data_IF_260847991381
#
_entry.id   IF_260847991381
#
_cell.length_a   1.000
_cell.length_b   1.000
_cell.length_c   1.000
_cell.angle_alpha   90.00
_cell.angle_beta   90.00
_cell.angle_gamma   90.00
#
_symmetry.space_group_name_H-M   'P 1'
#
loop_
_entity.id
_entity.type
_entity.pdbx_description
1 polymer ?
#
# COMPACT_ATOMS: atom_id res chain seq x y z
N UNK A 1 4.93 13.19 -7.15
CA UNK A 1 5.55 12.69 -6.70
C UNK A 1 7.11 12.43 -7.40
N UNK A 2 8.12 12.66 -6.31
CA UNK A 2 9.91 12.39 -6.66
C UNK A 2 10.31 11.10 -6.46
N UNK A 3 11.04 11.10 -7.05
CA UNK A 3 11.58 9.30 -7.84
C UNK A 3 13.20 9.16 -7.44
N UNK A 4 14.14 9.09 -6.35
CA UNK A 4 15.22 8.90 -5.84
C UNK A 4 15.70 7.32 -5.51
N UNK A 5 16.48 6.81 -6.07
CA UNK A 5 16.81 5.70 -6.11
C UNK A 5 15.65 4.75 -6.09
N UNK A 6 14.60 4.46 -6.47
CA UNK A 6 13.80 4.01 -7.23
C UNK A 6 13.41 4.22 -5.66
N UNK A 7 12.91 4.77 -4.93
CA UNK A 7 11.55 4.97 -3.94
C UNK A 7 10.82 6.25 -3.90
N UNK A 8 9.64 6.27 -3.88
CA UNK A 8 8.89 7.59 -3.90
C UNK A 8 8.64 8.39 -2.94
N UNK A 9 8.87 9.91 -3.09
CA UNK A 9 9.14 10.85 -2.01
C UNK A 9 7.98 11.73 -2.67
N UNK A 10 7.12 12.06 -1.07
CA UNK A 10 6.13 13.27 -1.32
C UNK A 10 5.71 14.14 -0.33
N UNK A 11 5.79 15.38 -0.55
CA UNK A 11 5.70 16.33 0.37
C UNK A 11 4.06 16.19 1.51
N UNK A 12 4.59 16.37 2.78
CA UNK A 12 3.31 15.74 3.96
C UNK A 12 2.42 16.51 3.38
N UNK A 13 1.81 17.80 3.03
CA UNK A 13 0.50 17.85 2.60
C UNK A 13 -0.16 17.12 1.51
N UNK A 14 0.87 16.63 0.48
CA UNK A 14 0.52 15.97 -0.68
C UNK A 14 -0.02 14.70 0.21
N UNK A 15 0.93 14.01 0.97
CA UNK A 15 0.60 12.83 1.30
C UNK A 15 -0.91 12.41 2.26
N UNK A 16 -0.99 13.65 3.04
CA UNK A 16 -2.49 13.87 3.82
C UNK A 16 -3.73 14.36 2.87
N UNK A 17 -3.25 14.52 2.30
CA UNK A 17 -4.58 15.39 0.87
C UNK A 17 -4.38 14.73 -0.19
N UNK A 18 -3.83 13.30 0.17
CA UNK A 18 -3.85 11.72 -1.08
C UNK A 18 -3.82 12.92 -3.04
N UNK A 19 -2.67 13.77 -3.06
CA UNK A 19 -2.07 14.63 -3.60
C UNK A 19 -1.08 14.18 -4.27
N UNK A 20 -0.59 12.93 -4.33
CA UNK A 20 0.73 12.25 -3.73
C UNK A 20 1.30 12.31 -5.88
N UNK A 21 0.36 11.78 -6.83
CA UNK A 21 0.60 11.29 -7.76
C UNK A 21 0.80 12.35 -8.45
N UNK A 22 0.42 13.97 -8.07
CA UNK A 22 0.85 14.99 -9.06
C UNK A 22 1.69 16.28 -8.23
N UNK A 23 2.21 15.69 -7.20
CA UNK A 23 3.43 16.69 -5.87
C UNK A 23 4.31 16.69 -7.06
N UNK A 24 4.42 18.00 -7.11
CA UNK A 24 5.96 18.57 -7.68
C UNK A 24 6.32 19.67 -6.71
N UNK A 25 6.42 20.12 -5.24
CA UNK A 25 6.18 20.78 -3.91
C UNK A 25 8.34 20.42 -3.76
N UNK A 26 9.04 21.33 -3.90
CA UNK A 26 10.17 21.22 -3.17
C UNK A 26 10.60 21.69 -2.63
N UNK A 27 9.49 23.07 -1.66
CA UNK A 27 9.80 23.82 -0.95
C UNK A 27 9.70 23.00 0.61
N UNK A 28 8.92 21.69 0.54
CA UNK A 28 8.45 21.24 2.01
C UNK A 28 9.00 19.71 2.67
N UNK A 29 9.30 19.85 3.14
CA UNK A 29 9.96 18.15 3.94
C UNK A 29 9.49 17.05 3.02
N UNK A 30 10.39 16.21 1.99
CA UNK A 30 9.92 15.42 0.91
C UNK A 30 10.13 14.09 2.17
N UNK A 31 9.03 13.13 2.15
CA UNK A 31 8.60 12.03 2.98
C UNK A 31 8.75 10.88 2.02
N UNK A 32 9.54 9.81 2.41
CA UNK A 32 9.19 8.44 1.83
C UNK A 32 7.88 7.96 1.64
N UNK A 33 7.25 7.38 0.88
CA UNK A 33 6.12 6.98 0.69
C UNK A 33 6.00 4.91 0.96
N UNK A 34 5.86 4.68 1.85
CA UNK A 34 5.83 3.02 1.42
C UNK A 34 4.53 2.70 0.23
N UNK A 35 5.00 1.44 0.17
CA UNK A 35 4.58 0.83 -0.67
C UNK A 35 2.81 0.32 -0.05
N UNK A 36 1.79 0.90 -1.24
CA UNK A 36 0.61 0.90 -0.41
C UNK A 36 0.02 -0.98 -0.84
N UNK A 37 -0.41 -1.38 0.02
CA UNK A 37 -1.05 -2.63 0.29
C UNK A 37 -1.55 -2.53 1.50
N UNK A 38 -2.66 -3.24 1.72
CA UNK A 38 -2.86 -3.81 2.95
C UNK A 38 -2.32 -5.21 3.22
N UNK A 39 -2.18 -5.88 4.26
CA UNK A 39 -1.84 -7.24 4.35
C UNK A 39 -2.75 -8.27 4.17
N UNK A 40 -2.90 -8.93 3.33
CA UNK A 40 -3.97 -9.89 3.48
C UNK A 40 -4.63 -10.48 4.87
N UNK A 41 -5.94 -10.02 5.00
CA UNK A 41 -6.62 -10.19 6.34
C UNK A 41 -7.13 -11.85 6.25
N UNK A 42 -7.35 -12.57 4.74
CA UNK A 42 -6.81 -13.97 4.90
C UNK A 42 -5.15 -14.81 5.09
N UNK A 43 -5.44 -15.87 6.19
CA UNK A 43 -4.17 -16.49 6.45
C UNK A 43 -4.09 -17.53 5.28
N UNK A 44 -2.87 -18.13 5.59
CA UNK A 44 -2.48 -19.14 4.35
C UNK A 44 -2.81 -19.99 3.64
N UNK A 45 -3.61 -21.29 5.32
CA UNK A 45 -4.37 -22.10 4.87
C UNK A 45 -5.55 -21.35 4.18
N UNK A 46 -6.31 -20.31 4.58
CA UNK A 46 -7.73 -20.10 4.13
C UNK A 46 -7.26 -19.36 2.44
N UNK A 47 -6.09 -18.92 2.58
CA UNK A 47 -5.54 -18.55 0.56
C UNK A 47 -5.70 -19.95 0.12
N UNK A 48 -5.14 -20.81 0.31
CA UNK A 48 -4.72 -22.57 -0.24
C UNK A 48 -6.09 -23.15 -0.41
N UNK A 49 -7.09 -23.25 0.60
CA UNK A 49 -8.08 -23.59 0.48
C UNK A 49 -9.16 -23.31 -0.41
N UNK A 50 -9.05 -21.97 -0.45
CA UNK A 50 -9.74 -20.65 -1.32
C UNK A 50 -9.19 -21.22 -3.24
N UNK A 51 -8.11 -21.48 -3.50
CA UNK A 51 -7.24 -21.64 -4.30
C UNK A 51 -7.33 -23.09 -4.70
N UNK A 52 -7.65 -23.94 -4.42
CA UNK A 52 -7.65 -25.82 -4.43
C UNK A 52 -9.20 -26.21 -4.50
N UNK A 53 -9.97 -25.29 -3.56
CA UNK A 53 -11.27 -25.91 -3.18
C UNK A 53 -12.44 -25.44 -3.81
N UNK A 54 -12.25 -23.59 -4.10
CA UNK A 54 -13.32 -22.41 -3.83
C UNK A 54 -14.19 -22.40 -3.16
N UNK A 55 -13.48 -23.25 -1.89
CA UNK A 55 -14.71 -23.22 -0.63
C UNK A 55 -13.98 -21.94 0.40
N UNK A 56 -15.10 -21.13 0.83
CA UNK A 56 -14.87 -19.97 1.89
C UNK A 56 -15.10 -21.31 3.11
N UNK A 57 -13.84 -21.23 4.35
CA UNK A 57 -14.70 -21.34 5.35
C UNK A 57 -15.12 -20.66 6.10
N UNK A 58 -16.04 -20.34 6.58
CA UNK A 58 -16.82 -19.67 7.71
C UNK A 58 -16.61 -20.09 8.55
N UNK A 59 -15.32 -20.10 9.35
CA UNK A 59 -15.33 -19.94 10.60
C UNK A 59 -13.51 -19.84 11.16
N UNK A 60 -13.21 -19.32 12.18
CA UNK A 60 -12.35 -19.05 12.96
C UNK A 60 -10.98 -19.70 12.46
N UNK A 61 -10.07 -18.91 12.18
CA UNK A 61 -8.65 -18.71 11.37
C UNK A 61 -8.04 -17.92 11.70
#
# INVERSE_FOLDING_TARGET
>A
MVLIGGVKYACERCIRGHRVTTCNHTDQPLMMIKPKGRPSSQCKHCKEMRKSKNSHSTGAC
#
